data_IF_241530223793
#
_entry.id   IF_241530223793
#
_cell.length_a   1.000
_cell.length_b   1.000
_cell.length_c   1.000
_cell.angle_alpha   90.00
_cell.angle_beta   90.00
_cell.angle_gamma   90.00
#
_symmetry.space_group_name_H-M   'P 1'
#
loop_
_entity.id
_entity.type
_entity.pdbx_description
1 polymer ?
#
# COMPACT_ATOMS: atom_id res chain seq x y z
N UNK A 1 -2.24 -51.90 50.53
CA UNK A 1 -0.69 -50.72 50.96
C UNK A 1 0.11 -50.76 49.82
N UNK A 2 0.28 -49.38 49.14
CA UNK A 2 1.11 -49.18 48.10
C UNK A 2 1.85 -47.92 48.49
N UNK A 3 3.37 -47.47 47.94
CA UNK A 3 4.21 -46.83 48.18
C UNK A 3 3.89 -45.32 47.56
N UNK A 4 3.90 -44.00 47.42
CA UNK A 4 3.72 -42.97 47.25
C UNK A 4 4.25 -43.33 46.15
N UNK A 5 4.27 -42.85 44.73
CA UNK A 5 5.93 -42.47 44.00
C UNK A 5 6.45 -41.10 44.22
N UNK A 6 6.38 -39.97 45.11
CA UNK A 6 6.65 -38.77 45.27
C UNK A 6 7.74 -38.52 46.25
N UNK A 7 7.06 -39.35 47.51
CA UNK A 7 7.99 -39.35 49.07
C UNK A 7 7.80 -40.45 49.31
N UNK A 8 7.47 -41.67 48.88
CA UNK A 8 7.99 -42.80 49.17
C UNK A 8 7.54 -43.57 50.66
N UNK A 9 6.56 -42.64 50.87
CA UNK A 9 5.77 -43.25 51.98
C UNK A 9 4.38 -44.44 52.19
N UNK A 10 3.75 -45.26 52.88
CA UNK A 10 3.29 -46.24 52.45
C UNK A 10 1.92 -45.22 52.88
N UNK A 11 0.73 -46.09 51.58
CA UNK A 11 -0.32 -45.19 51.93
C UNK A 11 -1.39 -46.18 51.33
N UNK A 12 -2.73 -45.96 52.11
CA UNK A 12 -3.75 -47.08 51.48
C UNK A 12 -3.99 -47.15 49.91
N UNK A 13 -4.41 -48.06 48.85
CA UNK A 13 -4.64 -48.57 47.95
C UNK A 13 -5.76 -47.54 47.23
N UNK A 14 -6.79 -47.35 47.69
CA UNK A 14 -8.01 -46.38 47.49
C UNK A 14 -7.80 -44.77 47.90
N UNK A 15 -6.38 -44.24 47.92
CA UNK A 15 -6.00 -42.72 48.56
C UNK A 15 -6.02 -42.33 47.09
N UNK A 16 -6.86 -41.24 46.36
CA UNK A 16 -6.70 -40.67 45.22
C UNK A 16 -5.68 -39.68 44.86
N UNK A 17 -4.82 -39.06 46.83
CA UNK A 17 -4.05 -38.05 46.82
C UNK A 17 -3.33 -39.11 48.16
N UNK A 18 -1.89 -38.10 48.26
CA UNK A 18 -0.82 -39.05 49.22
C UNK A 18 -1.63 -37.83 50.73
N UNK A 19 -1.62 -38.37 51.83
CA UNK A 19 -1.85 -37.92 52.78
C UNK A 19 -0.65 -37.20 53.77
N UNK A 20 0.54 -37.72 53.07
CA UNK A 20 2.08 -36.53 53.31
C UNK A 20 2.09 -35.65 52.54
N UNK A 21 2.10 -35.99 51.01
CA UNK A 21 2.80 -34.93 50.62
C UNK A 21 1.83 -34.47 49.05
N UNK A 22 0.46 -34.72 49.42
CA UNK A 22 -0.65 -33.72 48.31
C UNK A 22 -0.31 -34.75 47.36
N UNK A 23 0.52 -35.65 46.29
CA UNK A 23 0.23 -36.05 45.21
C UNK A 23 -0.28 -36.76 44.95
N UNK A 24 -1.43 -36.32 43.69
CA UNK A 24 -2.09 -37.19 43.16
C UNK A 24 -1.70 -38.56 42.43
N UNK A 25 -2.33 -39.61 43.18
CA UNK A 25 -1.88 -41.36 43.38
C UNK A 25 -3.11 -41.64 42.34
N UNK A 26 -3.99 -41.26 41.20
CA UNK A 26 -5.17 -41.50 40.24
C UNK A 26 -4.16 -42.28 38.73
N UNK A 27 -4.62 -43.21 37.97
CA UNK A 27 -4.27 -43.17 37.17
C UNK A 27 -4.80 -41.83 35.77
N UNK A 28 -3.82 -41.38 35.03
CA UNK A 28 -4.02 -41.02 34.13
C UNK A 28 -4.55 -41.37 32.90
N UNK A 29 -5.70 -41.14 32.62
CA UNK A 29 -6.27 -41.55 31.01
C UNK A 29 -5.42 -40.96 30.33
N UNK A 30 -4.98 -41.43 28.92
CA UNK A 30 -4.25 -40.68 27.71
C UNK A 30 -5.71 -40.10 27.11
N UNK A 31 -5.03 -38.92 26.67
CA UNK A 31 -6.36 -37.96 25.73
C UNK A 31 -6.49 -38.47 24.57
N UNK A 32 -5.47 -39.40 23.85
CA UNK A 32 -5.10 -39.57 22.61
C UNK A 32 -5.73 -41.10 22.26
N UNK A 33 -5.78 -42.52 22.89
CA UNK A 33 -5.82 -43.57 23.09
C UNK A 33 -6.33 -43.70 23.96
N UNK A 34 -6.88 -42.80 25.02
CA UNK A 34 -7.47 -43.57 26.21
C UNK A 34 -7.12 -44.83 27.14
N UNK A 35 -6.25 -45.00 27.43
CA UNK A 35 -5.42 -46.00 27.76
C UNK A 35 -4.74 -45.35 29.24
N UNK A 36 -5.04 -45.84 29.95
CA UNK A 36 -4.61 -46.05 31.94
C UNK A 36 -3.44 -46.02 31.98
N UNK A 37 -2.34 -44.60 32.27
CA UNK A 37 -1.48 -44.91 32.91
C UNK A 37 -1.10 -44.72 34.17
N UNK A 38 0.11 -45.10 34.85
CA UNK A 38 0.47 -44.63 35.90
C UNK A 38 0.61 -43.24 36.49
N UNK A 39 0.30 -42.80 37.75
CA UNK A 39 0.15 -40.81 38.33
C UNK A 39 1.26 -40.70 38.05
N UNK A 40 2.37 -40.65 37.48
CA UNK A 40 4.14 -40.29 37.30
C UNK A 40 4.32 -40.10 35.53
N UNK A 41 3.83 -40.71 35.11
CA UNK A 41 3.81 -40.86 33.52
C UNK A 41 3.72 -39.37 32.47
N UNK A 42 4.89 -39.36 32.38
CA UNK A 42 5.14 -38.23 31.14
C UNK A 42 4.85 -38.40 30.08
N UNK A 43 4.72 -39.82 29.32
CA UNK A 43 3.94 -39.92 28.25
C UNK A 43 3.58 -41.68 28.34
N UNK A 44 2.37 -41.48 27.55
CA UNK A 44 1.31 -42.62 27.36
C UNK A 44 2.52 -44.14 26.89
N UNK A 45 2.29 -45.30 27.35
CA UNK A 45 3.18 -46.33 27.68
C UNK A 45 2.61 -47.67 26.30
N UNK A 46 1.23 -46.94 25.91
CA UNK A 46 0.72 -47.40 24.32
C UNK A 46 1.10 -46.74 23.50
N UNK A 47 1.06 -45.27 23.42
CA UNK A 47 0.93 -44.59 21.96
C UNK A 47 1.91 -43.30 22.23
N UNK A 48 2.89 -43.18 23.45
CA UNK A 48 3.72 -42.12 23.49
C UNK A 48 3.58 -40.84 23.49
N UNK A 49 1.82 -40.30 23.64
CA UNK A 49 1.46 -39.08 23.75
C UNK A 49 2.13 -38.60 25.27
N UNK A 50 2.47 -37.48 25.10
CA UNK A 50 2.90 -36.63 26.53
C UNK A 50 1.83 -36.36 27.31
N UNK A 51 1.71 -36.88 28.82
CA UNK A 51 0.97 -36.06 29.25
C UNK A 51 1.11 -34.92 30.72
N UNK A 52 2.31 -34.87 30.51
CA UNK A 52 2.70 -33.51 31.18
C UNK A 52 2.24 -32.21 30.53
N UNK A 53 1.30 -31.89 30.13
CA UNK A 53 0.66 -31.08 29.73
C UNK A 53 -0.66 -31.16 30.45
N UNK A 54 -1.43 -31.14 31.65
CA UNK A 54 -2.67 -30.68 32.27
C UNK A 54 -2.49 -29.46 33.44
N UNK A 55 -2.43 -28.47 32.62
CA UNK A 55 -2.39 -27.37 33.18
C UNK A 55 -3.85 -27.14 34.26
N UNK A 56 -3.65 -27.17 35.72
CA UNK A 56 -4.66 -26.81 36.51
C UNK A 56 -5.23 -25.76 35.83
N UNK A 57 -5.95 -25.57 35.02
CA UNK A 57 -6.92 -23.88 34.91
C UNK A 57 -7.72 -24.20 36.95
N UNK A 58 -7.55 -23.74 37.48
CA UNK A 58 -8.34 -23.03 38.78
C UNK A 58 -9.54 -22.47 38.03
N UNK A 59 -10.62 -22.43 38.82
CA UNK A 59 -11.87 -21.46 38.21
C UNK A 59 -11.51 -20.30 39.05
N UNK A 60 -11.05 -18.90 37.93
CA UNK A 60 -11.29 -17.51 38.31
C UNK A 60 -13.35 -17.84 38.64
N UNK A 61 -13.66 -17.18 39.93
CA UNK A 61 -14.90 -16.57 39.64
C UNK A 61 -15.20 -15.43 38.41
N UNK A 62 -15.97 -16.18 37.66
CA UNK A 62 -16.25 -15.11 36.61
C UNK A 62 -17.65 -14.04 37.27
N UNK A 63 -17.03 -12.93 37.09
CA UNK A 63 -17.78 -11.82 36.94
C UNK A 63 -18.18 -11.55 35.73
N UNK A 64 -19.43 -12.53 35.52
CA UNK A 64 -19.83 -12.35 34.52
C UNK A 64 -20.93 -11.03 34.48
N UNK A 65 -20.13 -9.92 34.15
CA UNK A 65 -20.49 -8.82 33.49
C UNK A 65 -21.10 -9.18 31.99
N UNK A 66 -22.47 -8.97 31.76
CA UNK A 66 -23.29 -9.21 30.64
C UNK A 66 -22.22 -8.98 29.13
N UNK A 67 -22.41 -9.94 28.84
CA UNK A 67 -21.53 -10.06 27.37
C UNK A 67 -22.66 -9.03 26.49
N UNK A 68 -22.44 -8.04 26.28
CA UNK A 68 -23.07 -7.09 25.46
C UNK A 68 -22.70 -7.20 24.09
N UNK A 69 -23.15 -7.93 23.34
CA UNK A 69 -22.80 -8.63 21.68
C UNK A 69 -23.07 -7.13 21.45
N UNK A 70 -21.97 -6.04 21.13
CA UNK A 70 -22.51 -4.92 20.19
C UNK A 70 -23.05 -5.50 18.46
N UNK A 71 -23.69 -5.25 18.11
CA UNK A 71 -24.78 -5.58 17.22
C UNK A 71 -23.78 -4.06 15.98
N UNK A 72 -22.73 -4.62 15.50
CA UNK A 72 -22.50 -3.30 14.66
C UNK A 72 -23.28 -3.68 13.35
N UNK A 73 -22.93 -2.47 13.11
CA UNK A 73 -23.83 -2.55 11.26
C UNK A 73 -22.59 -2.91 10.48
N UNK A 74 -23.01 -3.98 9.49
CA UNK A 74 -22.22 -4.35 8.36
C UNK A 74 -21.02 -2.50 7.98
N UNK A 75 -20.26 -2.93 7.57
CA UNK A 75 -19.35 -2.48 6.35
C UNK A 75 -20.54 -1.68 4.97
N UNK A 76 -20.66 -0.50 4.74
CA UNK A 76 -20.97 -0.35 3.33
C UNK A 76 -20.21 -1.36 2.43
N UNK A 77 -21.22 -1.72 1.54
CA UNK A 77 -20.45 -1.97 0.19
C UNK A 77 -19.96 -1.36 -0.76
N UNK A 78 -19.92 0.35 -0.39
CA UNK A 78 -19.79 1.41 -1.06
C UNK A 78 -18.48 2.51 -0.36
N UNK A 79 -17.76 2.95 -1.51
CA UNK A 79 -17.06 4.26 -0.93
C UNK A 79 -15.93 3.96 0.34
N UNK A 80 -15.84 4.56 0.56
CA UNK A 80 -14.57 4.95 1.79
C UNK A 80 -15.13 4.54 3.06
N UNK A 81 -14.36 3.86 3.78
CA UNK A 81 -14.72 3.61 5.33
C UNK A 81 -13.95 3.88 6.27
N UNK A 82 -14.01 4.72 6.69
CA UNK A 82 -12.91 4.62 8.46
C UNK A 82 -13.38 4.32 9.45
N UNK A 83 -12.86 3.25 10.03
CA UNK A 83 -13.35 3.61 11.48
C UNK A 83 -11.73 3.21 12.44
N UNK A 84 -12.38 3.82 13.23
CA UNK A 84 -11.12 4.08 14.51
C UNK A 84 -11.63 3.62 16.18
N UNK A 85 -11.25 3.30 17.09
CA UNK A 85 -11.64 2.70 18.39
C UNK A 85 -11.06 4.33 19.32
N UNK A 86 -11.46 3.96 20.48
CA UNK A 86 -11.19 4.91 21.62
C UNK A 86 -9.76 5.14 21.29
N UNK A 87 -8.70 5.98 21.56
CA UNK A 87 -7.11 6.45 21.59
C UNK A 87 -6.46 7.22 22.55
N UNK A 88 -5.55 6.79 23.02
CA UNK A 88 -4.86 7.84 24.01
C UNK A 88 -4.43 9.21 23.81
N UNK A 89 -4.32 9.16 21.98
CA UNK A 89 -4.09 9.94 21.51
C UNK A 89 -4.58 11.55 22.04
N UNK A 90 -3.57 12.66 22.20
CA UNK A 90 -3.83 14.09 22.29
C UNK A 90 -5.21 14.53 21.44
N UNK A 91 -4.96 13.74 19.83
CA UNK A 91 -5.83 14.11 18.93
C UNK A 91 -6.56 13.32 19.29
N UNK A 92 -7.34 12.59 19.75
CA UNK A 92 -8.51 11.70 19.42
C UNK A 92 -9.96 12.49 19.76
N UNK A 93 -10.01 13.82 20.54
CA UNK A 93 -11.18 14.40 20.47
C UNK A 93 -11.44 15.70 19.20
N UNK A 94 -10.20 15.40 18.94
CA UNK A 94 -10.35 16.36 17.34
C UNK A 94 -10.78 15.12 16.69
N UNK A 95 -10.23 13.71 15.91
CA UNK A 95 -10.66 12.96 15.03
C UNK A 95 -11.96 12.92 15.47
N UNK A 96 -12.41 12.54 16.51
CA UNK A 96 -14.19 12.43 16.86
C UNK A 96 -15.15 13.43 17.00
N UNK A 97 -14.69 15.22 16.84
CA UNK A 97 -14.95 15.85 16.52
C UNK A 97 -15.34 16.31 14.65
N UNK A 98 -13.71 16.00 14.00
CA UNK A 98 -14.39 15.27 12.49
C UNK A 98 -15.21 14.63 12.19
N UNK A 99 -14.74 13.68 12.88
CA UNK A 99 -16.23 12.28 12.03
C UNK A 99 -17.72 13.18 12.62
N UNK A 100 -17.79 13.49 13.91
CA UNK A 100 -19.19 14.09 13.79
C UNK A 100 -19.99 15.20 12.99
N UNK A 101 -18.73 14.94 11.79
CA UNK A 101 -19.25 16.27 10.82
C UNK A 101 -20.13 15.72 9.38
N UNK A 102 -19.68 14.42 9.55
CA UNK A 102 -20.59 13.63 8.45
C UNK A 102 -21.23 13.16 8.66
N UNK A 103 -22.57 13.11 7.98
CA UNK A 103 -24.21 12.51 8.12
C UNK A 103 -23.79 11.12 8.31
N UNK A 104 -22.90 10.40 7.43
CA UNK A 104 -22.49 9.20 7.76
C UNK A 104 -22.28 8.28 8.82
N UNK A 105 -21.58 9.54 10.22
CA UNK A 105 -20.86 9.05 11.37
C UNK A 105 -22.09 8.46 12.17
N UNK A 106 -21.70 7.28 12.45
CA UNK A 106 -21.79 6.36 13.43
C UNK A 106 -21.11 5.43 14.68
N UNK A 107 -21.28 5.92 15.93
CA UNK A 107 -20.66 5.46 16.99
C UNK A 107 -21.32 4.14 17.74
N UNK A 108 -20.71 2.98 17.83
CA UNK A 108 -21.15 1.51 18.26
C UNK A 108 -20.28 1.36 19.62
N UNK A 109 -21.44 0.72 20.74
CA UNK A 109 -20.70 0.28 22.02
C UNK A 109 -20.26 1.84 22.92
N UNK A 110 -19.48 1.37 24.41
CA UNK A 110 -19.77 2.64 25.48
C UNK A 110 -18.16 2.45 25.90
N UNK A 111 -17.45 3.55 26.07
CA UNK A 111 -16.20 3.40 26.94
C UNK A 111 -15.06 3.17 26.08
N UNK A 112 -14.25 2.31 26.58
CA UNK A 112 -13.40 1.39 25.93
C UNK A 112 -13.16 1.08 24.97
N UNK A 113 -14.14 0.60 24.75
CA UNK A 113 -15.04 -0.60 23.46
C UNK A 113 -15.20 -0.07 22.22
N UNK A 114 -15.30 1.43 22.23
CA UNK A 114 -16.29 2.61 21.20
C UNK A 114 -15.68 2.43 20.16
N UNK A 115 -16.47 2.48 19.21
CA UNK A 115 -16.11 2.18 17.47
C UNK A 115 -16.47 3.51 16.52
N UNK A 116 -15.68 4.29 16.13
CA UNK A 116 -16.34 5.38 15.42
C UNK A 116 -15.87 4.82 13.56
N UNK A 117 -17.33 5.45 12.95
CA UNK A 117 -17.22 5.00 11.60
C UNK A 117 -17.83 6.00 10.96
N UNK A 118 -17.29 6.20 9.79
CA UNK A 118 -17.33 7.28 8.86
C UNK A 118 -16.97 6.84 7.68
N UNK A 119 -18.57 6.98 6.95
CA UNK A 119 -18.21 6.09 5.41
C UNK A 119 -18.44 7.70 4.30
N UNK A 120 -17.69 7.38 3.24
CA UNK A 120 -18.00 8.58 2.19
C UNK A 120 -17.92 8.13 0.74
N UNK A 121 -18.27 8.58 -0.56
CA UNK A 121 -18.25 8.48 -1.89
C UNK A 121 -16.44 8.68 -1.96
N UNK A 122 -16.23 7.98 -2.62
CA UNK A 122 -14.96 8.04 -3.42
C UNK A 122 -14.78 9.61 -3.69
N UNK A 123 -15.23 10.08 -4.74
CA UNK A 123 -14.87 11.22 -5.11
C UNK A 123 -15.45 12.76 -4.32
N UNK A 124 -15.55 12.03 -2.79
CA UNK A 124 -15.88 13.26 -1.65
C UNK A 124 -14.33 12.67 -1.21
N UNK A 125 -13.52 12.17 -1.48
CA UNK A 125 -12.19 11.88 -0.21
C UNK A 125 -11.53 13.02 0.32
N UNK A 126 -11.76 14.11 -0.02
CA UNK A 126 -11.29 15.70 0.48
C UNK A 126 -11.54 15.87 1.97
N UNK A 127 -12.87 15.56 1.91
CA UNK A 127 -13.73 15.91 3.21
C UNK A 127 -12.77 14.74 4.27
N UNK A 128 -12.47 13.90 4.09
CA UNK A 128 -11.36 13.16 5.17
C UNK A 128 -10.62 13.75 5.69
N UNK A 129 -9.81 15.01 5.13
CA UNK A 129 -8.36 15.74 5.19
C UNK A 129 -8.38 15.84 6.66
N UNK A 130 -8.98 16.51 7.25
CA UNK A 130 -8.60 16.93 8.96
C UNK A 130 -9.35 15.39 9.40
N UNK A 131 -9.79 14.76 9.48
CA UNK A 131 -10.26 13.53 10.03
C UNK A 131 -8.57 12.71 9.69
N UNK A 132 -8.06 12.51 9.00
CA UNK A 132 -7.04 11.59 8.52
C UNK A 132 -5.49 12.57 8.99
N UNK A 133 -5.81 13.61 9.19
CA UNK A 133 -4.42 14.26 9.52
C UNK A 133 -4.43 14.34 11.40
N UNK A 134 -5.63 13.85 11.70
CA UNK A 134 -5.81 13.53 13.45
C UNK A 134 -5.60 12.78 13.84
N UNK A 135 -5.79 11.53 12.96
CA UNK A 135 -5.86 10.14 13.19
C UNK A 135 -4.13 9.53 12.51
N UNK A 136 -3.05 10.57 12.58
CA UNK A 136 -1.61 10.52 11.92
C UNK A 136 -1.16 9.71 12.89
N UNK A 137 -0.53 8.62 12.55
CA UNK A 137 0.50 8.12 13.52
C UNK A 137 -0.26 6.69 14.21
N UNK A 138 -1.49 6.82 14.40
CA UNK A 138 -1.94 5.88 15.02
C UNK A 138 -2.36 4.37 14.83
N UNK A 139 -2.07 2.91 15.60
CA UNK A 139 -2.28 1.84 15.10
C UNK A 139 -3.56 1.37 15.14
N UNK A 140 -4.55 1.58 16.02
CA UNK A 140 -5.99 1.28 16.15
C UNK A 140 -6.95 1.83 15.27
N UNK A 141 -6.46 2.23 13.71
CA UNK A 141 -7.50 2.82 12.64
C UNK A 141 -7.51 1.73 11.41
N UNK A 142 -8.73 1.29 11.14
CA UNK A 142 -9.20 0.74 9.74
C UNK A 142 -9.69 1.67 8.26
N UNK A 143 -9.23 1.13 7.35
CA UNK A 143 -9.83 1.82 6.06
C UNK A 143 -10.89 0.16 5.72
N UNK A 144 -11.72 0.95 4.86
CA UNK A 144 -12.43 -0.11 3.90
C UNK A 144 -12.45 0.55 2.52
N UNK A 145 -12.48 -0.05 1.46
CA UNK A 145 -12.54 0.30 0.63
C UNK A 145 -13.76 -0.70 -0.37
N UNK A 146 -15.54 0.01 -0.36
CA UNK A 146 -15.89 -1.01 -0.89
C UNK A 146 -16.50 -2.18 0.01
N UNK A 147 -16.48 -2.48 0.99
CA UNK A 147 -16.81 -3.37 2.07
C UNK A 147 -15.51 -4.04 2.09
N UNK A 148 -14.38 -3.75 1.40
CA UNK A 148 -12.86 -4.60 1.71
C UNK A 148 -12.08 -3.42 2.87
N UNK A 149 -11.75 -4.41 3.69
CA UNK A 149 -10.68 -3.92 4.56
C UNK A 149 -9.26 -4.07 3.99
N UNK A 150 -8.91 -2.88 3.64
CA UNK A 150 -7.76 -2.69 2.97
C UNK A 150 -6.65 -2.13 3.79
N UNK A 151 -5.14 -2.02 3.61
CA UNK A 151 -4.08 -1.28 3.67
C UNK A 151 -3.97 0.57 4.10
N UNK A 152 -4.39 1.13 5.04
CA UNK A 152 -3.69 2.31 5.16
C UNK A 152 -3.40 3.20 3.71
N UNK A 153 -2.46 3.17 3.43
CA UNK A 153 -1.86 3.89 2.29
C UNK A 153 -2.30 3.24 1.40
N UNK A 154 -3.05 2.37 0.96
CA UNK A 154 -3.71 1.87 -0.28
C UNK A 154 -4.75 3.24 -0.93
N UNK A 155 -4.91 3.65 0.16
CA UNK A 155 -5.99 5.10 -0.45
C UNK A 155 -5.47 6.16 0.37
N UNK A 156 -4.62 6.50 1.05
CA UNK A 156 -4.09 7.98 1.55
C UNK A 156 -2.59 7.88 1.06
N UNK A 157 -2.03 7.14 0.40
CA UNK A 157 -0.56 7.33 -0.13
C UNK A 157 -0.59 8.67 -0.52
N UNK A 158 -1.32 9.55 -1.28
CA UNK A 158 -1.61 10.76 -2.29
C UNK A 158 -1.33 11.89 -0.91
N UNK A 159 -1.74 11.60 0.39
CA UNK A 159 -2.15 12.57 1.00
C UNK A 159 -0.64 13.77 1.26
N UNK A 160 -0.01 13.27 1.53
CA UNK A 160 1.27 13.81 2.03
C UNK A 160 1.81 14.92 0.32
N UNK A 161 1.78 14.18 -0.77
CA UNK A 161 1.71 14.67 -1.87
C UNK A 161 1.06 16.13 -2.13
N UNK A 162 -0.61 15.56 -1.59
CA UNK A 162 -1.63 16.49 -2.05
C UNK A 162 -1.38 17.74 -0.76
N UNK A 163 -1.01 17.26 0.34
CA UNK A 163 -0.73 17.96 1.55
C UNK A 163 0.44 18.92 0.96
N UNK A 164 1.31 18.42 0.43
CA UNK A 164 2.53 20.04 -0.07
C UNK A 164 2.02 20.57 -1.06
N UNK A 165 1.37 20.29 -2.30
CA UNK A 165 0.79 20.87 -3.27
C UNK A 165 -0.33 22.32 -2.77
N UNK A 166 -0.94 21.77 -1.49
CA UNK A 166 -1.88 22.70 -0.98
C UNK A 166 -1.07 23.87 -0.29
N UNK A 167 0.54 23.69 0.32
CA UNK A 167 0.92 24.85 0.71
C UNK A 167 2.06 25.24 -0.12
N UNK A 168 1.71 25.01 -1.22
CA UNK A 168 2.46 25.40 -2.66
C UNK A 168 2.27 26.60 -2.64
N UNK A 169 3.13 27.45 -3.22
CA UNK A 169 3.27 28.85 -3.45
C UNK A 169 2.09 28.52 -4.78
N UNK A 170 2.20 27.90 -6.11
CA UNK A 170 1.47 27.57 -6.75
C UNK A 170 1.13 26.19 -6.99
N UNK A 171 -0.29 26.08 -6.06
CA UNK A 171 -1.07 24.31 -6.25
C UNK A 171 -1.14 24.24 -7.42
N UNK A 172 -1.53 25.15 -8.51
CA UNK A 172 -1.85 24.56 -9.51
C UNK A 172 -0.86 23.68 -10.93
N UNK A 173 0.29 24.05 -10.37
CA UNK A 173 1.55 23.83 -10.81
C UNK A 173 2.45 23.11 -10.48
N UNK A 174 2.37 22.74 -8.82
CA UNK A 174 2.89 21.44 -8.22
C UNK A 174 2.85 20.03 -8.97
N UNK A 175 1.70 19.66 -9.63
CA UNK A 175 1.55 18.53 -9.87
C UNK A 175 2.40 17.91 -11.33
N UNK A 176 2.92 19.40 -11.47
CA UNK A 176 3.89 19.22 -13.11
C UNK A 176 4.99 19.61 -12.75
N UNK A 177 5.50 19.72 -11.66
CA UNK A 177 7.10 19.87 -11.48
C UNK A 177 7.66 21.22 -11.20
N UNK A 178 6.92 21.90 -11.13
CA UNK A 178 7.16 24.03 -10.81
C UNK A 178 7.92 24.20 -9.89
N UNK A 179 7.94 23.54 -8.27
CA UNK A 179 8.77 23.18 -7.08
C UNK A 179 10.39 22.42 -7.46
N UNK A 180 10.58 21.60 -8.55
CA UNK A 180 11.14 20.43 -8.83
C UNK A 180 12.26 21.19 -9.85
N UNK A 181 12.86 21.83 -9.87
CA UNK A 181 13.64 22.66 -10.48
C UNK A 181 13.33 22.80 -12.05
N UNK A 182 12.03 23.25 -12.10
CA UNK A 182 11.23 23.40 -13.64
C UNK A 182 11.63 22.13 -14.50
N UNK A 183 11.39 20.85 -14.33
CA UNK A 183 11.56 19.49 -14.39
C UNK A 183 9.78 19.52 -15.85
N UNK A 184 9.22 19.98 -16.12
CA UNK A 184 7.80 20.33 -16.19
C UNK A 184 7.41 18.89 -16.89
N UNK A 185 6.22 18.31 -16.22
CA UNK A 185 5.88 17.31 -16.18
C UNK A 185 4.30 17.13 -17.39
N UNK A 186 4.03 16.94 -18.16
CA UNK A 186 2.78 16.88 -18.92
C UNK A 186 1.59 15.93 -18.55
N UNK A 187 2.44 14.75 -17.48
CA UNK A 187 1.32 14.07 -17.24
C UNK A 187 0.66 14.31 -16.11
N UNK A 188 0.59 15.61 -15.65
CA UNK A 188 -0.18 16.15 -14.26
C UNK A 188 -0.25 15.63 -13.01
N UNK A 189 1.01 15.08 -12.72
CA UNK A 189 1.27 14.30 -11.88
C UNK A 189 3.21 13.85 -11.32
N UNK A 190 3.51 14.31 -10.30
CA UNK A 190 4.47 14.20 -9.97
C UNK A 190 5.11 12.76 -9.78
N UNK A 191 4.22 11.77 -9.42
CA UNK A 191 4.32 10.52 -9.07
C UNK A 191 4.59 9.56 -10.53
N UNK A 192 4.13 10.66 -11.39
CA UNK A 192 4.22 9.51 -12.30
C UNK A 192 5.56 8.77 -12.83
N UNK A 193 6.81 9.67 -12.74
CA UNK A 193 8.01 9.30 -12.68
C UNK A 193 8.55 8.77 -13.85
N UNK A 194 8.35 9.52 -14.93
CA UNK A 194 8.36 9.88 -16.26
C UNK A 194 8.19 10.75 -16.68
N UNK A 195 9.18 12.16 -16.19
CA UNK A 195 9.21 13.22 -16.43
C UNK A 195 9.54 13.61 -18.16
N UNK A 196 9.80 14.47 -18.65
CA UNK A 196 10.08 15.38 -19.55
C UNK A 196 11.21 15.57 -19.83
N UNK A 197 12.00 15.24 -18.85
CA UNK A 197 13.79 15.22 -19.14
C UNK A 197 14.63 14.58 -20.38
N UNK A 198 16.09 14.78 -19.46
CA UNK A 198 16.86 13.96 -20.90
C UNK A 198 17.43 12.88 -19.72
N UNK A 199 17.03 12.34 -18.81
CA UNK A 199 17.41 11.25 -17.97
C UNK A 199 15.88 10.39 -18.13
N UNK A 200 15.01 10.32 -18.86
CA UNK A 200 13.89 9.84 -18.53
C UNK A 200 13.64 8.75 -19.69
N UNK A 201 13.68 7.48 -18.97
CA UNK A 201 13.32 6.59 -19.76
C UNK A 201 12.41 6.43 -20.74
N UNK A 202 11.08 7.45 -20.80
CA UNK A 202 10.10 7.52 -21.34
C UNK A 202 10.50 7.69 -23.07
N UNK A 203 11.81 8.04 -23.61
CA UNK A 203 12.39 7.92 -25.07
C UNK A 203 12.95 6.97 -25.12
N UNK A 204 12.75 5.78 -24.58
CA UNK A 204 13.58 4.56 -25.00
C UNK A 204 12.21 3.61 -24.93
N UNK A 205 10.89 3.90 -24.55
CA UNK A 205 9.56 3.06 -24.66
C UNK A 205 9.35 2.94 -26.14
N UNK A 206 10.00 1.87 -27.38
CA UNK A 206 9.60 1.86 -28.16
C UNK A 206 10.33 0.64 -28.96
N UNK A 207 10.98 0.78 -30.21
CA UNK A 207 10.91 0.05 -31.11
C UNK A 207 11.87 0.28 -32.21
N UNK A 208 13.16 0.12 -32.90
CA UNK A 208 13.47 0.52 -34.37
C UNK A 208 13.06 -0.49 -35.00
N UNK A 209 12.13 0.08 -36.10
CA UNK A 209 11.96 -0.33 -37.06
C UNK A 209 12.62 -0.54 -38.48
N UNK A 210 13.54 -0.09 -38.31
CA UNK A 210 14.64 -0.42 -39.28
C UNK A 210 16.16 0.24 -39.65
N UNK A 211 16.53 0.07 -40.39
CA UNK A 211 17.92 0.32 -40.11
C UNK A 211 18.61 1.75 -40.51
N UNK A 212 17.35 2.33 -41.24
CA UNK A 212 17.65 4.05 -41.39
C UNK A 212 16.80 4.73 -40.26
N UNK A 213 16.63 4.44 -39.04
CA UNK A 213 16.90 5.74 -37.53
C UNK A 213 14.83 5.54 -37.57
N UNK A 214 14.19 4.86 -38.17
CA UNK A 214 12.50 5.11 -37.92
C UNK A 214 12.19 4.31 -36.23
N UNK A 215 12.20 5.25 -35.45
CA UNK A 215 12.05 4.91 -34.05
C UNK A 215 10.18 4.98 -34.07
N UNK A 216 9.39 3.84 -33.58
CA UNK A 216 8.24 3.76 -32.92
C UNK A 216 7.84 3.71 -31.70
N UNK A 217 7.14 4.58 -31.11
CA UNK A 217 7.38 4.60 -29.63
C UNK A 217 6.01 3.51 -28.99
N UNK A 218 6.23 2.96 -28.35
CA UNK A 218 5.31 2.01 -27.01
C UNK A 218 4.24 2.57 -26.64
N UNK A 219 3.09 3.35 -26.87
CA UNK A 219 2.08 3.98 -26.04
C UNK A 219 1.73 3.01 -25.16
N UNK A 220 1.34 1.62 -25.60
CA UNK A 220 0.98 0.66 -24.71
C UNK A 220 2.31 0.44 -23.47
N UNK A 221 3.46 0.84 -23.71
CA UNK A 221 4.13 0.15 -22.77
C UNK A 221 4.49 1.68 -21.53
N UNK A 222 4.20 2.95 -22.33
CA UNK A 222 4.37 4.24 -21.82
C UNK A 222 2.99 4.17 -20.88
N UNK A 223 1.91 3.87 -21.33
CA UNK A 223 0.39 3.89 -20.36
C UNK A 223 0.41 2.78 -19.16
N UNK A 224 1.04 1.77 -19.70
CA UNK A 224 1.49 0.62 -18.60
C UNK A 224 2.40 0.90 -17.29
N UNK A 225 3.42 1.21 -17.63
CA UNK A 225 4.18 2.10 -17.00
C UNK A 225 3.66 3.59 -15.93
N UNK A 226 2.71 4.21 -16.48
CA UNK A 226 2.07 5.53 -15.69
C UNK A 226 1.52 4.51 -15.06
N UNK A 227 0.73 4.18 -15.10
CA UNK A 227 -0.31 3.14 -14.71
C UNK A 227 0.14 2.35 -13.48
N UNK A 228 0.93 2.25 -13.74
CA UNK A 228 1.89 1.72 -12.61
C UNK A 228 2.63 2.45 -11.57
N UNK A 229 2.83 3.44 -11.73
CA UNK A 229 3.58 4.76 -10.64
C UNK A 229 2.73 5.00 -10.11
N UNK A 230 1.06 5.28 -10.83
CA UNK A 230 0.43 6.38 -10.31
C UNK A 230 -0.97 5.69 -9.31
N UNK A 231 -0.85 4.37 -9.83
CA UNK A 231 -2.11 3.41 -9.20
C UNK A 231 -1.96 3.37 -7.47
N UNK A 232 -1.44 3.53 -6.80
CA UNK A 232 -1.52 3.64 -5.14
C UNK A 232 -1.95 5.20 -4.83
N UNK A 233 -1.73 6.14 -5.72
CA UNK A 233 -1.94 7.61 -5.62
C UNK A 233 -3.68 7.85 -6.10
N UNK A 234 -3.85 6.99 -7.15
CA UNK A 234 -5.53 6.85 -7.50
C UNK A 234 -7.05 7.46 -6.78
N UNK A 235 -6.49 7.74 -5.77
CA UNK A 235 -7.30 8.31 -5.15
C UNK A 235 -7.48 9.59 -4.84
N UNK A 236 -6.04 10.44 -5.21
CA UNK A 236 -5.72 11.84 -5.27
C UNK A 236 -6.93 12.71 -5.73
N UNK A 237 -7.35 14.42 -4.94
CA UNK A 237 -8.32 14.66 -5.32
C UNK A 237 -8.30 15.36 -6.71
N UNK A 238 -6.83 15.98 -7.06
CA UNK A 238 -6.68 16.48 -8.38
C UNK A 238 -5.67 15.03 -9.29
N UNK A 239 -5.95 13.92 -8.77
CA UNK A 239 -5.81 12.82 -9.91
C UNK A 239 -6.65 12.87 -11.73
N UNK A 240 -5.50 13.72 -12.72
CA UNK A 240 -6.58 13.38 -14.05
C UNK A 240 -5.87 12.85 -14.62
N UNK A 241 -6.64 11.71 -14.79
CA UNK A 241 -6.06 10.17 -15.80
C UNK A 241 -6.94 10.85 -17.86
N UNK A 242 -7.73 11.77 -17.21
CA UNK A 242 -8.05 12.27 -18.86
C UNK A 242 -6.91 13.15 -19.70
N UNK A 243 -6.22 13.94 -18.68
CA UNK A 243 -4.89 14.40 -18.78
C UNK A 243 -4.00 13.64 -19.61
N UNK A 244 -3.48 12.78 -18.90
CA UNK A 244 -2.41 11.79 -19.08
C UNK A 244 -2.97 10.86 -20.69
N UNK A 245 -4.23 10.51 -20.63
CA UNK A 245 -4.84 10.17 -21.92
C UNK A 245 -4.58 10.90 -23.31
N UNK A 246 -5.07 12.40 -23.14
CA UNK A 246 -4.46 13.19 -23.71
C UNK A 246 -3.26 13.26 -24.19
N UNK A 247 -2.20 13.18 -23.60
CA UNK A 247 -0.95 13.54 -23.47
C UNK A 247 -0.10 12.45 -24.43
N UNK A 248 -0.92 11.03 -24.03
CA UNK A 248 -0.32 9.59 -25.08
C UNK A 248 -0.84 9.90 -26.10
N UNK A 249 -2.22 10.32 -26.50
CA UNK A 249 -2.95 10.72 -27.50
C UNK A 249 -1.75 11.23 -28.36
N UNK A 250 -1.49 12.46 -28.08
CA UNK A 250 -0.55 13.78 -28.43
C UNK A 250 0.40 13.21 -28.53
N UNK A 251 1.55 12.00 -27.66
CA UNK A 251 2.92 11.49 -28.25
C UNK A 251 3.19 11.02 -29.92
N UNK A 252 3.70 11.36 -30.27
CA UNK A 252 4.11 10.91 -31.54
C UNK A 252 4.00 9.48 -31.92
N UNK A 253 3.84 8.53 -33.15
CA UNK A 253 3.62 7.82 -33.03
C UNK A 253 5.12 6.77 -33.47
N UNK A 254 5.29 7.73 -34.27
CA UNK A 254 6.66 7.75 -34.82
C UNK A 254 7.62 8.73 -35.14
N UNK A 255 8.83 8.57 -35.30
CA UNK A 255 10.01 9.61 -35.16
C UNK A 255 11.31 9.01 -35.98
N UNK A 256 12.11 10.37 -36.52
CA UNK A 256 13.16 9.64 -37.04
C UNK A 256 14.30 10.36 -36.88
N UNK A 257 15.27 10.02 -35.86
CA UNK A 257 16.31 11.28 -35.33
C UNK A 257 17.95 11.50 -36.57
N UNK A 258 17.79 10.14 -37.88
CA UNK A 258 18.69 10.80 -38.61
C UNK A 258 18.07 11.72 -39.12
N UNK A 259 16.84 11.98 -39.84
CA UNK A 259 16.45 12.83 -40.90
C UNK A 259 15.64 13.93 -40.17
N UNK A 260 14.75 13.96 -39.31
CA UNK A 260 14.71 15.19 -38.20
C UNK A 260 15.61 15.66 -37.15
N UNK A 261 15.39 16.92 -37.26
CA UNK A 261 16.66 17.54 -36.48
C UNK A 261 15.78 17.63 -35.48
N UNK A 262 14.41 17.84 -34.79
CA UNK A 262 13.82 17.88 -33.68
C UNK A 262 14.13 16.79 -32.70
N UNK A 263 14.83 15.66 -33.29
CA UNK A 263 14.94 14.13 -32.62
C UNK A 263 16.32 14.28 -32.71
N UNK A 264 16.84 13.32 -31.36
CA UNK A 264 18.42 12.83 -31.16
C UNK A 264 18.01 11.57 -30.61
N UNK A 265 19.32 10.50 -31.17
CA UNK A 265 19.52 9.54 -31.12
C UNK A 265 19.55 9.53 -28.77
N UNK A 266 19.06 8.34 -28.80
CA UNK A 266 19.28 8.13 -27.19
C UNK A 266 20.31 6.86 -27.22
N UNK A 267 21.40 6.85 -26.70
CA UNK A 267 22.61 6.23 -26.67
C UNK A 267 22.57 4.99 -25.72
N UNK A 268 22.54 3.68 -25.82
CA UNK A 268 22.67 2.48 -25.01
C UNK A 268 24.00 2.55 -24.32
N UNK A 269 23.97 2.65 -23.18
CA UNK A 269 25.49 2.69 -22.32
C UNK A 269 25.49 1.07 -21.48
N UNK A 270 24.07 0.61 -21.81
CA UNK A 270 24.33 -0.74 -20.86
C UNK A 270 24.17 -2.04 -21.77
N UNK A 271 23.97 -2.20 -22.62
CA UNK A 271 24.53 -3.22 -24.26
C UNK A 271 24.68 -2.73 -25.13
N UNK A 272 25.25 -3.81 -25.94
CA UNK A 272 25.61 -3.39 -27.85
C UNK A 272 23.98 -4.12 -28.46
N UNK A 273 23.08 -3.70 -27.55
CA UNK A 273 21.45 -3.47 -28.26
C UNK A 273 21.13 -2.47 -28.77
N UNK A 274 20.53 -2.80 -30.12
CA UNK A 274 19.54 -1.37 -30.77
C UNK A 274 20.18 -1.40 -31.97
N UNK A 275 19.73 -0.16 -32.63
CA UNK A 275 20.33 0.43 -33.60
C UNK A 275 21.58 1.05 -33.66
N UNK A 276 22.27 0.18 -34.43
CA UNK A 276 23.71 0.48 -34.72
C UNK A 276 24.03 1.70 -35.33
N UNK A 277 24.70 2.70 -34.67
CA UNK A 277 25.35 3.70 -35.38
C UNK A 277 26.64 4.73 -35.10
N UNK A 278 27.44 4.59 -36.57
CA UNK A 278 28.90 5.07 -36.66
C UNK A 278 28.58 6.61 -36.38
N UNK A 279 29.22 7.35 -35.32
CA UNK A 279 29.20 8.79 -35.27
C UNK A 279 30.92 9.00 -35.27
N UNK A 280 31.28 10.11 -35.89
CA UNK A 280 32.63 10.63 -35.85
C UNK A 280 32.51 11.98 -34.77
N UNK A 281 33.68 11.59 -33.65
CA UNK A 281 34.22 11.95 -32.40
C UNK A 281 35.12 12.71 -33.20
N UNK A 282 35.72 13.67 -32.96
CA UNK A 282 37.21 14.29 -32.96
C UNK A 282 38.42 13.30 -33.93
N UNK A 283 37.07 13.39 -35.30
CA UNK A 283 38.31 12.65 -35.97
C UNK A 283 38.13 11.03 -36.12
N UNK A 284 37.73 10.52 -34.59
CA UNK A 284 37.43 9.18 -34.90
C UNK A 284 36.15 8.83 -35.04
N UNK A 285 36.18 7.15 -35.78
CA UNK A 285 34.70 6.94 -35.89
C UNK A 285 34.51 5.88 -34.98
N UNK A 286 33.65 5.97 -34.33
CA UNK A 286 32.88 5.82 -33.06
C UNK A 286 31.98 4.85 -33.20
N UNK A 287 31.80 3.24 -32.80
CA UNK A 287 30.28 2.04 -33.20
C UNK A 287 29.72 2.73 -31.77
N UNK A 288 28.44 2.88 -31.86
CA UNK A 288 27.44 3.37 -30.98
C UNK A 288 26.01 2.50 -31.38
N UNK A 289 25.10 1.95 -30.27
CA UNK A 289 23.91 1.54 -30.13
C UNK A 289 23.05 2.22 -29.54
N UNK A 290 22.03 2.61 -29.86
CA UNK A 290 20.85 2.95 -29.86
C UNK A 290 20.15 2.48 -29.26
N UNK A 291 19.38 3.17 -28.00
CA UNK A 291 18.11 2.31 -27.54
C UNK A 291 16.65 3.33 -27.10
N UNK A 292 16.70 4.09 -28.09
CA UNK A 292 15.73 5.01 -27.87
C UNK A 292 15.60 6.37 -29.08
N UNK A 293 15.12 7.40 -29.12
CA UNK A 293 15.11 8.66 -29.87
C UNK A 293 14.37 9.72 -28.63
N UNK A 294 14.53 10.84 -28.34
CA UNK A 294 14.29 11.74 -27.53
C UNK A 294 14.26 13.18 -28.43
N UNK A 295 13.88 14.13 -27.66
CA UNK A 295 13.46 15.35 -28.16
C UNK A 295 14.88 16.19 -28.34
N UNK A 296 15.48 16.58 -29.46
CA UNK A 296 16.77 17.55 -29.43
C UNK A 296 16.15 18.78 -28.74
N UNK A 297 15.28 19.29 -28.27
CA UNK A 297 14.91 20.50 -27.46
C UNK A 297 13.69 19.92 -26.60
N UNK A 298 13.83 19.50 -25.32
CA UNK A 298 12.74 18.98 -24.80
C UNK A 298 11.51 20.26 -24.35
N UNK A 299 11.88 21.37 -24.40
CA UNK A 299 10.88 22.87 -23.80
C UNK A 299 10.17 22.68 -25.81
N UNK A 300 10.73 23.02 -26.37
CA UNK A 300 9.71 23.31 -27.83
C UNK A 300 9.10 21.57 -28.02
N UNK A 301 9.36 20.29 -27.36
CA UNK A 301 8.81 19.35 -27.60
C UNK A 301 7.43 19.25 -26.52
N UNK A 302 7.99 19.86 -25.23
CA UNK A 302 6.48 19.89 -24.83
C UNK A 302 5.55 20.84 -24.93
N UNK A 303 5.68 21.88 -25.67
CA UNK A 303 5.44 23.00 -25.77
C UNK A 303 4.27 22.43 -27.46
N UNK A 304 5.24 21.47 -28.43
CA UNK A 304 4.28 21.16 -29.11
C UNK A 304 3.08 20.31 -28.69
N UNK A 305 3.57 18.98 -28.12
CA UNK A 305 2.44 18.27 -27.75
C UNK A 305 1.22 19.08 -26.48
N UNK A 306 1.58 20.27 -25.74
CA UNK A 306 0.42 20.77 -25.12
C UNK A 306 -0.71 21.35 -26.15
N UNK A 307 0.22 21.91 -27.46
CA UNK A 307 -0.61 22.13 -28.32
C UNK A 307 -2.13 21.55 -29.13
N UNK A 308 -1.24 20.04 -28.67
CA UNK A 308 -2.63 19.06 -29.30
C UNK A 308 -3.35 18.46 -28.01
N UNK A 309 -2.93 18.79 -26.81
CA UNK A 309 -3.89 18.13 -25.93
C UNK A 309 -5.21 19.27 -25.89
N UNK A 310 -6.20 18.56 -25.44
CA UNK A 310 -7.98 19.56 -25.75
C UNK A 310 -7.57 20.04 -24.40
N UNK A 311 -7.48 19.28 -23.23
CA UNK A 311 -7.58 20.20 -21.86
C UNK A 311 -6.38 21.29 -22.05
N UNK A 312 -7.18 22.16 -21.17
CA UNK A 312 -6.71 23.35 -20.34
C UNK A 312 -5.18 22.85 -19.62
N UNK A 313 -4.22 23.34 -20.03
CA UNK A 313 -3.19 23.19 -18.82
C UNK A 313 -2.72 24.46 -18.17
N UNK A 314 -2.24 24.90 -17.04
CA UNK A 314 -2.23 25.63 -15.87
C UNK A 314 -2.07 27.01 -16.96
N UNK A 315 -2.33 28.46 -16.51
CA UNK A 315 -2.88 29.28 -17.03
C UNK A 315 -0.91 30.29 -16.90
N UNK A 316 -0.09 30.34 -18.01
CA UNK A 316 1.38 30.39 -18.07
C UNK A 316 1.94 29.00 -18.78
N UNK A 317 1.93 27.59 -18.35
CA UNK A 317 2.27 26.64 -19.14
C UNK A 317 3.36 26.48 -19.96
N UNK A 318 3.33 27.71 -21.42
CA UNK A 318 3.71 28.11 -22.39
C UNK A 318 5.66 28.76 -22.53
#
# INVERSE_FOLDING_TARGET
>A
MRICYKCSSDIQDDFKFCPHCGANQSEIACPNCNYPNEPNSKFCQECGTNLSVQKETKPKAKNTEPEVEIIIDPIPDFGITIEFNYSSSQTFEFAVAEARKFDSFVEFGEGKKVIYRVTIAEDQIELLDDLVENMKGWRNRRVYHNGEKVLWDSIFSYKWCYDQRKKSYKPEYYCFGYENDYEFNLWGCIQSRLGFNENSELFTYGEWLNNKADWKFDKERISHNLGKNIYQYRFCPVMNLDLIKDVIEAFPEKVNPANDKNWKFVRNWRSEEGLKVITTNYGYKEENYMNGAAPANMKNFVNEISKKINRKLPTGFK
#
